data_IF_413907112097
#
_entry.id   IF_413907112097
#
_cell.length_a   1.000
_cell.length_b   1.000
_cell.length_c   1.000
_cell.angle_alpha   90.00
_cell.angle_beta   90.00
_cell.angle_gamma   90.00
#
_symmetry.space_group_name_H-M   'P 1'
#
loop_
_entity.id
_entity.type
_entity.pdbx_description
1 polymer ?
#
# COMPACT_ATOMS: atom_id res chain seq x y z
N UNK A 1 25.55 6.32 -8.47
CA UNK A 1 25.18 6.09 -7.36
C UNK A 1 23.52 5.95 -7.54
N UNK A 2 22.79 4.58 -7.63
CA UNK A 2 21.57 4.23 -7.96
C UNK A 2 20.58 5.21 -7.28
N UNK A 3 19.65 5.49 -8.32
CA UNK A 3 18.71 6.82 -7.61
C UNK A 3 17.63 6.77 -8.56
N UNK A 4 16.35 7.26 -8.25
CA UNK A 4 15.10 7.84 -8.97
C UNK A 4 15.02 9.22 -8.90
N UNK A 5 15.23 9.66 -10.24
CA UNK A 5 14.44 11.28 -10.38
C UNK A 5 13.21 11.46 -11.35
N UNK A 6 12.94 12.42 -11.41
CA UNK A 6 11.68 13.12 -11.66
C UNK A 6 11.34 14.57 -11.27
N UNK A 7 11.20 14.99 -12.91
CA UNK A 7 11.77 16.45 -12.55
C UNK A 7 10.56 17.29 -13.42
N UNK A 8 9.68 17.53 -12.97
CA UNK A 8 8.48 18.49 -14.32
C UNK A 8 7.66 17.41 -14.62
N UNK A 9 7.67 16.08 -13.94
CA UNK A 9 6.83 14.69 -14.75
C UNK A 9 5.17 15.46 -14.51
N UNK A 10 4.97 15.18 -15.60
CA UNK A 10 3.19 14.49 -16.00
C UNK A 10 3.01 12.86 -16.79
N UNK A 11 2.31 12.34 -16.19
CA UNK A 11 2.42 11.02 -16.08
C UNK A 11 0.10 10.94 -16.47
N UNK A 12 0.21 10.33 -17.87
CA UNK A 12 -0.83 9.78 -18.40
C UNK A 12 -1.68 8.71 -17.11
N UNK A 13 -3.03 9.14 -16.99
CA UNK A 13 -3.58 8.13 -15.86
C UNK A 13 -5.21 7.57 -16.51
N UNK A 14 -5.75 8.41 -17.56
CA UNK A 14 -6.94 8.58 -18.81
C UNK A 14 -6.25 9.31 -19.56
N UNK A 15 -7.82 9.58 -20.41
CA UNK A 15 -7.84 9.93 -21.59
C UNK A 15 -8.00 11.95 -21.07
N UNK A 16 -8.18 11.75 -19.64
CA UNK A 16 -8.80 13.28 -18.79
C UNK A 16 -7.71 13.54 -17.44
N UNK A 17 -6.91 12.50 -16.91
CA UNK A 17 -6.72 12.90 -15.90
C UNK A 17 -5.42 12.28 -15.90
N UNK A 18 -4.55 12.74 -15.12
CA UNK A 18 -3.00 13.14 -15.17
C UNK A 18 -2.66 12.93 -13.90
N UNK A 19 -1.26 12.46 -13.56
CA UNK A 19 -0.56 12.47 -12.27
C UNK A 19 0.56 13.66 -12.83
N UNK A 20 0.79 14.39 -11.59
CA UNK A 20 1.88 15.62 -11.26
C UNK A 20 2.91 15.90 -10.67
N UNK A 21 4.48 15.48 -10.98
CA UNK A 21 5.00 15.45 -9.46
C UNK A 21 6.09 16.55 -10.47
N UNK A 22 6.10 17.99 -9.73
CA UNK A 22 7.26 19.08 -9.83
C UNK A 22 8.90 18.16 -10.12
N UNK A 23 9.10 17.90 -8.58
CA UNK A 23 10.07 17.75 -8.04
C UNK A 23 10.38 15.66 -7.30
N UNK A 24 11.03 14.95 -7.45
CA UNK A 24 11.42 14.01 -6.59
C UNK A 24 12.69 13.52 -6.63
N UNK A 25 13.57 12.78 -5.89
CA UNK A 25 14.42 12.23 -5.99
C UNK A 25 14.36 11.15 -4.77
N UNK A 26 14.81 10.22 -4.74
CA UNK A 26 14.96 8.99 -4.31
C UNK A 26 16.36 8.12 -4.60
N UNK A 27 17.03 8.11 -3.72
CA UNK A 27 18.67 7.95 -3.41
C UNK A 27 18.45 6.28 -3.28
N UNK A 28 19.51 5.68 -3.18
CA UNK A 28 19.80 3.86 -2.66
C UNK A 28 19.73 4.14 -1.35
N UNK A 29 19.10 3.45 -0.70
CA UNK A 29 19.32 3.24 0.99
C UNK A 29 18.21 4.06 1.52
N UNK A 30 17.49 5.36 1.15
CA UNK A 30 16.14 5.89 1.41
C UNK A 30 15.24 5.09 2.22
N UNK A 31 14.16 5.10 2.79
CA UNK A 31 13.46 5.23 2.80
C UNK A 31 12.17 6.24 3.00
N UNK A 32 11.36 5.91 2.45
CA UNK A 32 9.61 7.01 1.94
C UNK A 32 8.29 6.60 2.06
N UNK A 33 7.78 7.55 2.37
CA UNK A 33 6.05 7.22 2.88
C UNK A 33 5.15 8.10 1.98
N UNK A 34 4.70 8.00 0.82
CA UNK A 34 3.67 8.96 0.49
C UNK A 34 2.38 8.59 0.80
N UNK A 35 1.50 10.16 1.55
CA UNK A 35 0.25 9.77 1.87
C UNK A 35 -0.88 10.96 1.40
N UNK A 36 -1.98 10.54 1.30
CA UNK A 36 -2.76 11.12 0.83
C UNK A 36 -3.80 10.74 0.89
N UNK A 37 -5.10 11.45 0.64
CA UNK A 37 -6.82 11.11 0.71
C UNK A 37 -6.91 9.91 -0.40
N UNK A 38 -8.09 9.04 -0.34
CA UNK A 38 -8.86 7.70 -1.51
C UNK A 38 -9.06 8.74 -2.77
N UNK A 39 -8.26 8.25 -3.78
CA UNK A 39 -8.44 9.33 -5.01
C UNK A 39 -7.57 10.02 -5.47
N UNK A 40 -6.14 10.53 -4.42
CA UNK A 40 -5.58 11.48 -4.41
C UNK A 40 -4.53 11.50 -5.71
N UNK A 41 -4.51 9.91 -6.11
CA UNK A 41 -3.49 9.39 -7.18
C UNK A 41 -2.05 8.85 -6.49
N UNK A 42 -1.82 8.01 -5.36
CA UNK A 42 -1.12 7.24 -4.76
C UNK A 42 -0.60 6.10 -5.44
N UNK A 43 -1.67 5.27 -5.83
CA UNK A 43 -1.57 4.14 -6.76
C UNK A 43 -0.83 4.52 -7.75
N UNK A 44 -1.09 5.36 -8.74
CA UNK A 44 -0.59 6.15 -9.94
C UNK A 44 0.98 6.68 -9.26
N UNK A 45 0.91 7.69 -8.35
CA UNK A 45 2.42 7.44 -7.90
C UNK A 45 3.51 6.50 -7.99
N UNK A 46 2.83 5.48 -7.00
CA UNK A 46 3.61 4.21 -7.16
C UNK A 46 3.93 3.24 -8.63
N UNK A 47 2.57 3.43 -9.29
CA UNK A 47 2.99 2.81 -10.69
C UNK A 47 4.25 4.22 -11.65
N UNK A 48 4.02 5.09 -11.30
CA UNK A 48 5.31 6.40 -12.05
C UNK A 48 6.29 5.95 -11.55
N UNK A 49 6.90 5.56 -10.33
CA UNK A 49 7.91 5.46 -9.69
C UNK A 49 8.21 4.00 -10.37
N UNK A 50 7.48 3.19 -10.68
CA UNK A 50 7.92 1.35 -11.38
C UNK A 50 7.84 1.86 -12.53
N UNK A 51 7.89 3.25 -13.24
CA UNK A 51 7.64 2.95 -14.76
C UNK A 51 6.82 1.96 -15.43
N UNK A 52 5.65 2.44 -14.83
CA UNK A 52 4.41 1.26 -15.06
C UNK A 52 3.47 2.38 -15.87
N UNK A 53 3.95 4.28 -16.06
CA UNK A 53 3.16 4.39 -16.33
C UNK A 53 3.49 5.50 -17.92
N UNK A 54 3.01 6.04 -18.74
CA UNK A 54 3.38 6.95 -19.85
C UNK A 54 3.60 8.70 -19.69
N UNK A 55 5.33 8.47 -19.39
CA UNK A 55 5.00 10.16 -19.31
C UNK A 55 5.02 11.03 -20.38
N UNK A 56 4.05 11.85 -20.15
CA UNK A 56 3.60 12.94 -21.41
C UNK A 56 4.86 13.85 -21.38
N UNK A 57 5.24 14.44 -20.12
CA UNK A 57 5.91 15.97 -20.26
C UNK A 57 7.24 15.54 -18.84
N UNK A 58 8.21 16.37 -18.79
CA UNK A 58 9.09 16.33 -17.91
C UNK A 58 9.93 15.09 -17.90
N UNK A 59 10.87 14.90 -17.24
CA UNK A 59 12.07 13.78 -17.08
C UNK A 59 11.64 12.81 -15.84
N UNK A 60 11.84 11.58 -16.27
CA UNK A 60 12.12 10.69 -15.55
C UNK A 60 13.49 9.70 -16.07
N UNK A 61 14.11 9.22 -14.69
CA UNK A 61 15.50 8.82 -14.78
C UNK A 61 15.30 7.39 -13.80
N UNK A 62 15.88 6.46 -13.79
CA UNK A 62 16.09 5.61 -12.85
C UNK A 62 17.49 4.83 -12.66
N UNK A 63 18.20 4.92 -11.81
CA UNK A 63 19.39 3.93 -11.97
C UNK A 63 19.43 2.57 -11.27
N UNK A 64 18.11 2.78 -10.60
CA UNK A 64 18.29 1.38 -10.33
C UNK A 64 17.96 0.13 -10.94
N UNK A 65 18.80 -0.63 -10.71
CA UNK A 65 19.04 -1.72 -12.07
C UNK A 65 17.65 -2.89 -11.33
N UNK A 66 16.45 -3.30 -10.49
CA UNK A 66 15.89 -3.46 -10.39
C UNK A 66 14.53 -2.52 -9.50
N UNK A 67 13.82 -2.52 -9.90
CA UNK A 67 12.49 -2.11 -9.61
C UNK A 67 11.26 -3.24 -9.34
N UNK A 68 10.86 -2.95 -8.05
CA UNK A 68 9.62 -4.41 -8.06
C UNK A 68 8.39 -3.28 -6.97
N UNK A 69 7.39 -3.18 -7.55
CA UNK A 69 5.94 -2.63 -6.82
C UNK A 69 5.35 -3.53 -6.76
N UNK A 70 4.57 -3.80 -5.31
CA UNK A 70 3.65 -4.84 -4.99
C UNK A 70 2.65 -3.65 -4.54
N UNK A 71 1.39 -4.10 -4.99
CA UNK A 71 0.44 -3.45 -4.56
C UNK A 71 -0.64 -4.64 -4.16
N UNK A 72 -1.15 -4.08 -2.84
CA UNK A 72 -2.12 -5.17 -1.72
C UNK A 72 -3.79 -5.04 -2.46
N UNK A 73 -3.82 -3.63 -3.02
CA UNK A 73 -5.43 -3.78 -3.35
C UNK A 73 -5.69 -5.22 -4.06
N UNK A 74 -4.58 -5.76 -5.03
CA UNK A 74 -4.84 -6.67 -5.75
C UNK A 74 -5.05 -8.18 -5.23
N UNK A 75 -4.54 -8.15 -4.05
CA UNK A 75 -4.01 -9.34 -3.55
C UNK A 75 -5.88 -10.26 -3.15
N UNK A 76 -6.79 -9.55 -3.02
CA UNK A 76 -8.06 -9.84 -2.88
C UNK A 76 -8.66 -10.41 -4.13
N UNK A 77 -8.31 -10.20 -5.04
CA UNK A 77 -8.08 -10.68 -6.57
C UNK A 77 -7.69 -11.96 -6.77
N UNK A 78 -6.28 -11.38 -6.49
CA UNK A 78 -5.52 -12.70 -7.12
C UNK A 78 -5.84 -14.15 -5.66
N UNK A 79 -6.37 -13.98 -4.60
CA UNK A 79 -6.88 -15.01 -3.71
C UNK A 79 -8.26 -15.87 -4.43
N UNK A 80 -8.96 -14.80 -5.00
CA UNK A 80 -10.09 -15.03 -5.71
C UNK A 80 -9.81 -15.68 -6.53
N UNK A 81 -9.01 -15.28 -7.46
CA UNK A 81 -8.73 -16.10 -9.28
C UNK A 81 -8.25 -17.32 -8.69
N UNK A 82 -7.30 -17.73 -7.83
CA UNK A 82 -7.17 -18.68 -7.11
C UNK A 82 -7.76 -20.03 -7.13
N UNK A 83 -8.95 -19.24 -5.92
CA UNK A 83 -10.19 -19.92 -5.42
C UNK A 83 -11.36 -20.57 -6.92
N UNK A 84 -11.38 -19.31 -7.37
CA UNK A 84 -11.96 -19.74 -9.05
C UNK A 84 -11.54 -20.52 -9.95
N UNK A 85 -10.35 -20.77 -10.12
CA UNK A 85 -9.22 -21.53 -10.71
C UNK A 85 -9.47 -23.04 -10.13
N UNK A 86 -9.31 -23.32 -8.96
CA UNK A 86 -9.32 -24.40 -8.36
C UNK A 86 -10.64 -24.36 -7.16
N UNK A 87 -11.29 -24.92 -8.01
CA UNK A 87 -12.60 -24.56 -7.33
C UNK A 87 -13.17 -26.08 -6.28
N UNK A 88 -12.65 -26.08 -5.19
CA UNK A 88 -12.27 -27.10 -4.53
C UNK A 88 -13.81 -27.94 -4.01
N UNK A 89 -15.14 -26.68 -3.87
CA UNK A 89 -16.26 -27.01 -3.42
C UNK A 89 -17.06 -27.89 -4.48
N UNK A 90 -16.63 -28.90 -5.52
CA UNK A 90 -17.16 -29.73 -6.42
C UNK A 90 -15.96 -30.58 -6.29
N UNK A 91 -15.19 -30.74 -5.84
CA UNK A 91 -14.19 -32.12 -5.69
C UNK A 91 -14.94 -33.11 -4.92
N UNK A 92 -15.07 -34.60 -6.00
CA UNK A 92 -15.46 -35.54 -5.80
C UNK A 92 -14.12 -35.96 -4.68
N UNK A 93 -15.18 -37.40 -3.29
CA UNK A 93 -13.93 -37.79 -2.85
C UNK A 93 -12.71 -38.42 -3.55
N UNK A 94 -11.87 -38.09 -3.27
CA UNK A 94 -10.68 -38.32 -3.25
C UNK A 94 -9.63 -37.91 -4.61
N UNK A 95 -10.56 -36.68 -5.24
CA UNK A 95 -9.59 -35.72 -6.11
C UNK A 95 -8.90 -35.13 -5.19
N UNK A 96 -7.43 -34.56 -5.82
CA UNK A 96 -6.20 -33.96 -5.00
C UNK A 96 -7.05 -32.33 -5.34
N UNK A 97 -7.15 -31.55 -4.15
CA UNK A 97 -6.78 -29.58 -4.77
C UNK A 97 -5.40 -29.23 -5.30
N UNK A 98 -6.28 -28.94 -6.46
CA UNK A 98 -4.60 -28.28 -7.17
C UNK A 98 -4.29 -26.84 -7.60
N UNK A 99 -4.78 -26.10 -6.59
CA UNK A 99 -4.46 -24.89 -5.94
C UNK A 99 -2.97 -24.95 -6.15
N UNK A 100 -2.28 -23.53 -6.17
CA UNK A 100 -0.96 -23.62 -5.65
C UNK A 100 -0.39 -23.71 -4.39
N UNK A 101 0.74 -24.21 -4.19
CA UNK A 101 1.01 -24.10 -2.92
C UNK A 101 1.67 -22.77 -2.96
N UNK A 102 2.22 -22.56 -0.97
CA UNK A 102 2.55 -20.94 -1.15
C UNK A 102 4.41 -21.03 -1.83
N UNK A 103 4.54 -21.98 -1.88
CA UNK A 103 6.26 -21.94 -2.63
C UNK A 103 6.41 -22.18 -3.72
N UNK A 104 5.65 -21.92 -4.48
CA UNK A 104 5.19 -22.51 -5.97
C UNK A 104 4.75 -20.70 -6.37
N UNK A 105 3.70 -20.03 -5.54
CA UNK A 105 3.82 -18.60 -5.93
C UNK A 105 5.01 -17.47 -5.47
N UNK A 106 5.45 -17.97 -4.50
CA UNK A 106 6.85 -17.69 -4.54
C UNK A 106 7.61 -17.36 -5.20
N UNK A 107 8.21 -18.90 -6.14
CA UNK A 107 8.47 -19.15 -6.98
C UNK A 107 7.96 -18.91 -8.95
N UNK A 108 7.27 -17.99 -8.62
CA UNK A 108 6.26 -18.06 -9.77
C UNK A 108 7.35 -17.02 -10.86
N UNK A 109 7.88 -16.71 -10.62
CA UNK A 109 8.58 -15.21 -11.84
C UNK A 109 10.40 -16.43 -11.49
N UNK A 110 10.71 -16.43 -10.63
CA UNK A 110 11.80 -16.81 -10.05
C UNK A 110 12.42 -18.24 -9.51
N UNK A 111 12.85 -19.30 -10.00
CA UNK A 111 12.74 -20.77 -9.90
C UNK A 111 14.04 -20.69 -9.00
N UNK A 112 14.39 -20.43 -7.76
CA UNK A 112 15.45 -21.23 -6.62
C UNK A 112 14.97 -21.02 -5.61
N UNK A 113 14.38 -22.75 -5.05
CA UNK A 113 14.35 -22.95 -3.81
C UNK A 113 15.03 -22.87 -2.70
N UNK A 114 16.54 -22.68 -2.74
CA UNK A 114 17.13 -22.44 -2.07
C UNK A 114 16.71 -20.87 -0.82
N UNK A 115 17.12 -19.33 -2.17
CA UNK A 115 16.33 -18.31 -1.80
C UNK A 115 14.98 -18.45 -2.03
N UNK A 116 14.16 -19.42 -1.55
CA UNK A 116 13.05 -19.19 -1.35
C UNK A 116 12.66 -19.94 0.09
N UNK A 117 13.76 -20.75 0.49
CA UNK A 117 13.52 -21.61 1.89
C UNK A 117 14.17 -20.34 2.94
N UNK A 118 15.07 -19.44 2.48
CA UNK A 118 15.94 -18.25 2.97
C UNK A 118 15.09 -17.47 3.41
N UNK A 119 14.24 -16.92 2.51
CA UNK A 119 13.41 -16.10 2.26
C UNK A 119 11.81 -16.37 3.33
N UNK A 120 11.52 -17.19 3.22
CA UNK A 120 9.91 -18.30 3.90
C UNK A 120 11.03 -18.36 5.44
N UNK A 121 11.90 -18.71 5.65
CA UNK A 121 12.80 -18.15 7.26
C UNK A 121 12.73 -17.04 8.06
N UNK A 122 12.95 -16.54 6.73
CA UNK A 122 13.40 -14.57 7.46
C UNK A 122 12.07 -13.68 7.93
N UNK A 123 10.94 -14.53 6.77
CA UNK A 123 9.20 -13.98 6.78
C UNK A 123 8.94 -14.77 8.08
N UNK A 124 9.41 -15.78 8.61
CA UNK A 124 8.61 -16.89 8.82
C UNK A 124 7.23 -17.29 8.75
N UNK A 125 7.49 -18.20 7.76
CA UNK A 125 6.17 -18.90 6.91
C UNK A 125 6.78 -20.23 6.18
N UNK A 126 8.05 -20.43 6.74
CA UNK A 126 8.66 -21.84 6.55
C UNK A 126 7.75 -23.11 6.94
N UNK A 127 6.74 -22.74 7.77
CA UNK A 127 5.92 -24.31 7.89
C UNK A 127 4.44 -24.01 6.93
N UNK A 128 4.21 -22.77 5.90
CA UNK A 128 3.33 -22.65 5.26
C UNK A 128 3.70 -23.06 3.62
N UNK A 129 4.83 -23.38 3.28
CA UNK A 129 5.59 -23.38 2.04
C UNK A 129 4.43 -24.86 1.11
N UNK A 130 4.40 -25.54 1.53
CA UNK A 130 3.48 -26.77 1.48
C UNK A 130 1.98 -26.46 1.71
N UNK A 131 1.33 -25.06 1.98
CA UNK A 131 0.06 -24.84 2.30
C UNK A 131 -0.39 -24.27 1.06
N UNK A 132 -1.56 -25.01 0.87
CA UNK A 132 -2.54 -23.56 -0.63
C UNK A 132 -2.43 -22.76 -0.26
N UNK A 133 -2.15 -21.63 -1.11
CA UNK A 133 -1.57 -20.32 -0.42
C UNK A 133 -3.35 -19.60 -1.00
N UNK A 134 -4.41 -20.25 -1.60
CA UNK A 134 -6.07 -20.20 -1.20
C UNK A 134 -6.47 -19.84 0.64
N UNK A 135 -5.77 -20.68 1.14
CA UNK A 135 -5.82 -21.12 2.61
C UNK A 135 -5.17 -20.49 3.86
N UNK A 136 -4.21 -19.62 2.54
CA UNK A 136 -3.84 -18.51 3.54
C UNK A 136 -4.14 -17.02 4.48
N UNK A 137 -4.03 -17.01 5.87
CA UNK A 137 -4.73 -15.75 6.04
C UNK A 137 -3.83 -14.16 5.64
N UNK A 138 -4.55 -12.76 5.65
CA UNK A 138 -4.58 -12.05 5.17
C UNK A 138 -2.69 -11.59 5.27
N UNK A 139 -2.81 -11.74 6.55
CA UNK A 139 -0.92 -11.44 7.03
C UNK A 139 -0.05 -12.37 6.44
N UNK A 140 -0.19 -13.70 6.26
CA UNK A 140 0.75 -14.87 5.53
C UNK A 140 0.50 -14.45 4.16
N UNK A 141 -0.39 -14.02 3.46
CA UNK A 141 -0.93 -13.70 1.98
C UNK A 141 0.40 -13.03 1.72
N UNK A 142 -0.13 -11.69 2.72
CA UNK A 142 1.01 -10.46 2.49
C UNK A 142 2.92 -10.79 2.17
N UNK A 143 2.68 -11.76 3.18
CA UNK A 143 4.19 -12.20 3.65
C UNK A 143 4.73 -13.25 2.68
N UNK A 144 4.23 -14.21 1.94
CA UNK A 144 4.16 -14.86 0.76
C UNK A 144 4.63 -14.15 -0.41
N UNK A 145 3.41 -12.89 -0.83
CA UNK A 145 3.86 -11.75 -1.85
C UNK A 145 5.82 -10.68 -1.92
N UNK A 146 5.44 -10.34 -0.34
CA UNK A 146 6.61 -10.02 -0.22
C UNK A 146 8.27 -10.67 -0.76
N UNK A 147 8.13 -12.52 0.18
CA UNK A 147 8.97 -13.10 -1.08
C UNK A 147 9.14 -13.39 -2.13
N UNK A 148 7.92 -13.20 -2.70
CA UNK A 148 7.69 -13.19 -4.01
C UNK A 148 8.49 -12.53 -4.77
N UNK A 149 8.21 -11.12 -4.07
CA UNK A 149 8.71 -9.53 -4.71
C UNK A 149 10.47 -9.75 -4.57
N UNK A 150 10.91 -10.37 -3.44
CA UNK A 150 12.26 -10.53 -2.77
C UNK A 150 12.70 -11.57 -3.54
N UNK A 151 12.13 -12.38 -4.45
CA UNK A 151 12.99 -13.95 -4.77
C UNK A 151 13.36 -12.92 -6.50
N UNK A 152 13.09 -11.98 -6.70
CA UNK A 152 13.68 -10.98 -7.60
C UNK A 152 15.31 -9.63 -7.26
N UNK A 153 15.29 -9.82 -5.60
CA UNK A 153 16.16 -9.30 -5.21
C UNK A 153 16.34 -7.78 -5.79
N UNK A 154 15.80 -6.99 -5.18
CA UNK A 154 14.97 -5.85 -6.10
C UNK A 154 15.74 -4.76 -4.96
N UNK A 155 16.40 -3.39 -5.82
CA UNK A 155 17.30 -2.23 -5.16
C UNK A 155 16.14 -1.53 -4.80
N UNK A 156 15.20 -0.83 -5.76
CA UNK A 156 14.19 0.00 -5.22
C UNK A 156 12.42 -1.17 -5.22
N UNK A 157 11.81 -1.32 -3.36
CA UNK A 157 10.87 -2.16 -3.56
C UNK A 157 9.59 -0.88 -3.40
N UNK A 158 9.06 -0.72 -4.28
CA UNK A 158 7.28 0.13 -3.84
C UNK A 158 6.18 -0.94 -3.62
N UNK A 159 6.15 -0.56 -2.53
CA UNK A 159 4.57 -1.38 -1.47
C UNK A 159 3.23 -0.41 -1.78
N UNK A 160 2.65 -0.69 -2.31
CA UNK A 160 1.07 0.24 -2.68
C UNK A 160 0.06 -0.37 -1.40
N UNK A 161 -0.38 0.45 -0.46
CA UNK A 161 -1.26 0.12 0.67
C UNK A 161 -0.82 -1.59 1.39
N UNK A 162 0.43 -1.57 2.05
CA UNK A 162 1.13 -2.54 3.04
C UNK A 162 -0.24 -3.03 3.94
N UNK A 163 -0.49 -2.22 5.17
CA UNK A 163 -0.77 -2.08 5.86
C UNK A 163 -2.07 -2.48 5.84
N UNK A 164 -2.89 -1.77 4.68
CA UNK A 164 -4.78 -1.86 4.69
C UNK A 164 -5.26 -3.01 5.09
N UNK A 165 -6.65 -3.47 5.79
CA UNK A 165 -7.16 -4.72 6.43
C UNK A 165 -6.22 -5.55 7.62
N UNK A 166 -4.64 -4.86 7.74
CA UNK A 166 -4.43 -5.70 8.77
C UNK A 166 -4.54 -5.30 10.47
N UNK A 167 -4.62 -6.11 11.22
CA UNK A 167 -4.26 -5.96 12.80
C UNK A 167 -3.14 -5.57 13.20
N UNK A 168 -3.41 -4.73 14.26
CA UNK A 168 -2.68 -3.95 14.79
C UNK A 168 -1.49 -4.75 15.04
N UNK A 169 -1.58 -5.98 15.61
CA UNK A 169 -0.13 -6.64 15.94
C UNK A 169 0.72 -7.47 14.24
N UNK A 170 -0.97 -7.90 13.33
CA UNK A 170 0.16 -7.95 11.55
C UNK A 170 0.91 -6.66 11.00
N UNK A 171 0.23 -5.52 11.16
CA UNK A 171 1.02 -4.58 11.27
C UNK A 171 2.27 -3.69 11.17
N UNK A 172 2.44 -4.03 13.13
CA UNK A 172 3.72 -4.24 13.93
C UNK A 172 4.67 -5.27 13.18
N UNK A 173 4.59 -6.33 12.78
CA UNK A 173 5.07 -7.52 12.48
C UNK A 173 5.57 -7.15 10.88
N UNK A 174 4.60 -6.64 10.07
CA UNK A 174 5.17 -6.21 8.84
C UNK A 174 5.81 -5.29 9.04
N UNK A 175 5.71 -4.06 9.74
CA UNK A 175 6.86 -2.92 9.73
C UNK A 175 8.11 -3.26 10.53
N UNK A 176 8.35 -4.52 11.25
CA UNK A 176 9.51 -4.71 11.76
C UNK A 176 10.30 -5.08 10.81
N UNK A 177 9.25 -6.16 9.72
CA UNK A 177 10.18 -6.94 8.45
C UNK A 177 10.66 -5.87 7.64
N UNK A 178 9.90 -4.93 7.14
CA UNK A 178 10.03 -4.17 5.96
C UNK A 178 11.38 -2.71 7.06
N UNK A 179 12.05 -2.73 7.96
CA UNK A 179 12.89 -2.16 8.41
C UNK A 179 13.54 -3.04 8.81
N UNK A 180 13.53 -4.37 8.56
CA UNK A 180 14.69 -5.34 8.66
C UNK A 180 15.34 -5.16 6.92
N UNK A 181 14.21 -4.65 6.36
CA UNK A 181 14.61 -4.73 4.66
C UNK A 181 16.02 -3.83 4.51
N UNK A 182 15.09 -2.58 5.07
CA UNK A 182 15.76 -1.21 4.78
C UNK A 182 17.44 -1.53 5.26
N UNK A 183 17.06 -1.75 6.59
CA UNK A 183 18.59 -1.79 7.29
C UNK A 183 19.43 -3.02 6.39
N UNK A 184 18.78 -4.07 5.63
CA UNK A 184 19.87 -4.48 4.88
C UNK A 184 20.11 -4.16 3.26
N UNK A 185 19.65 -2.70 2.83
CA UNK A 185 20.31 -2.04 2.13
C UNK A 185 19.22 -1.48 0.80
N UNK A 186 18.03 -1.93 1.01
CA UNK A 186 17.06 -1.85 0.25
C UNK A 186 16.34 -0.75 0.32
N UNK A 187 16.21 0.22 -0.81
CA UNK A 187 15.56 1.13 -1.10
C UNK A 187 14.15 1.19 -0.76
N UNK A 188 13.24 1.79 0.23
CA UNK A 188 11.59 1.26 0.55
C UNK A 188 10.84 2.44 0.03
N UNK A 189 9.74 2.67 -0.72
CA UNK A 189 8.83 3.61 -1.31
C UNK A 189 7.71 2.75 -0.81
N UNK A 190 7.01 2.91 0.44
CA UNK A 190 5.40 2.98 0.95
C UNK A 190 4.22 3.94 0.22
N UNK A 191 3.36 3.66 -0.01
CA UNK A 191 2.13 4.44 -0.65
C UNK A 191 1.12 4.00 0.60
N UNK A 192 0.72 4.75 1.54
CA UNK A 192 -0.51 4.96 2.77
C UNK A 192 -0.91 6.03 2.66
N UNK A 193 -2.26 5.29 3.53
CA UNK A 193 -4.07 6.60 3.45
C UNK A 193 -3.49 7.06 4.62
N UNK A 194 -2.73 7.54 5.44
CA UNK A 194 -2.62 8.42 6.96
C UNK A 194 -1.29 7.86 7.52
N UNK A 195 -0.51 9.43 7.85
CA UNK A 195 0.09 9.51 8.14
C UNK A 195 0.49 9.07 9.67
N UNK A 196 -0.49 8.55 10.39
CA UNK A 196 -0.13 7.84 11.97
C UNK A 196 0.08 5.96 11.20
N UNK A 197 -0.02 5.81 9.87
CA UNK A 197 0.84 4.86 9.45
C UNK A 197 1.87 4.70 8.90
N UNK A 198 2.65 5.99 9.32
CA UNK A 198 4.37 5.64 8.59
C UNK A 198 4.86 5.24 9.88
N UNK A 199 5.97 4.01 9.21
CA UNK A 199 6.34 3.23 10.27
C UNK A 199 7.37 4.58 10.79
N UNK A 200 8.18 4.23 11.84
CA UNK A 200 9.41 4.77 12.72
C UNK A 200 10.70 4.56 11.49
N UNK A 201 11.06 3.57 11.05
CA UNK A 201 12.20 3.24 10.51
C UNK A 201 12.13 4.37 9.18
N UNK A 202 11.18 4.82 8.38
CA UNK A 202 11.04 5.60 7.19
C UNK A 202 11.42 7.13 7.88
N UNK A 203 12.07 7.87 6.63
CA UNK A 203 13.05 8.56 6.51
C UNK A 203 12.30 10.20 6.03
N UNK A 204 11.97 9.66 4.82
CA UNK A 204 11.12 10.79 3.92
C UNK A 204 9.58 10.35 4.10
N UNK A 205 9.18 11.95 3.95
CA UNK A 205 7.16 11.63 3.10
C UNK A 205 7.33 12.21 2.42
N UNK A 206 6.09 11.81 1.61
CA UNK A 206 5.50 12.86 0.46
C UNK A 206 3.97 13.32 0.40
N UNK A 207 3.66 14.19 -0.20
CA UNK A 207 1.83 14.32 0.25
C UNK A 207 1.89 14.54 -1.08
N UNK A 208 0.33 13.63 -1.38
CA UNK A 208 -0.57 13.28 -2.51
C UNK A 208 -2.15 14.60 -2.33
N UNK A 209 -2.18 15.33 -3.39
CA UNK A 209 -3.39 16.03 -3.40
C UNK A 209 -3.98 15.53 -4.76
N UNK A 210 -5.21 15.76 -4.89
CA UNK A 210 -5.78 15.83 -6.27
C UNK A 210 -4.64 15.61 -7.53
N UNK A 211 -4.29 13.79 -7.91
CA UNK A 211 -3.21 13.92 -8.70
C UNK A 211 -2.01 14.65 -9.06
N UNK A 212 -1.60 15.56 -7.65
CA UNK A 212 -0.12 16.34 -7.62
C UNK A 212 0.89 15.78 -6.51
N UNK A 213 2.15 15.50 -6.59
CA UNK A 213 2.79 15.69 -5.36
C UNK A 213 2.95 16.95 -4.74
N UNK A 214 2.17 17.12 -3.60
CA UNK A 214 2.29 18.81 -3.17
C UNK A 214 3.36 19.14 -2.63
N UNK A 215 3.94 17.94 -2.20
CA UNK A 215 5.06 18.60 -1.01
C UNK A 215 5.84 17.02 -0.15
N UNK A 216 7.33 17.42 -0.26
CA UNK A 216 7.87 15.78 0.37
C UNK A 216 9.02 16.93 0.84
N UNK A 217 9.29 16.00 2.00
CA UNK A 217 10.50 16.82 2.91
C UNK A 217 10.95 15.10 3.82
N UNK A 218 11.65 15.51 5.21
CA UNK A 218 12.01 15.08 5.93
C UNK A 218 10.91 14.44 6.71
N UNK A 219 10.42 13.19 6.84
CA UNK A 219 9.40 12.84 7.73
C UNK A 219 8.70 13.86 8.94
N UNK A 220 9.47 13.72 9.53
CA UNK A 220 9.49 14.81 11.13
C UNK A 220 9.33 16.49 11.26
N UNK A 221 9.56 16.88 9.26
CA UNK A 221 8.86 18.22 9.34
C UNK A 221 7.49 18.07 8.93
N UNK A 222 7.35 17.10 8.10
CA UNK A 222 6.21 17.19 7.13
C UNK A 222 4.74 16.47 8.56
N UNK A 223 5.60 15.60 9.23
CA UNK A 223 4.48 15.44 10.19
C UNK A 223 3.87 16.75 11.43
N UNK A 224 5.20 17.17 11.52
CA UNK A 224 5.15 18.61 12.38
C UNK A 224 3.54 19.59 11.56
N UNK A 225 4.03 20.12 10.43
CA UNK A 225 3.44 20.33 9.88
C UNK A 225 1.93 20.22 9.60
N UNK A 226 1.90 19.17 9.34
CA UNK A 226 0.18 17.78 9.35
C UNK A 226 -0.10 18.18 10.99
N UNK A 227 0.27 18.21 11.85
CA UNK A 227 -0.33 18.17 12.84
C UNK A 227 -0.47 19.98 13.30
N UNK A 228 0.15 20.56 13.50
CA UNK A 228 0.01 22.63 13.09
C UNK A 228 -1.41 23.00 12.40
N UNK A 229 -1.66 22.40 10.96
CA UNK A 229 -2.52 22.50 10.10
C UNK A 229 -3.39 21.83 10.66
N UNK A 230 -3.53 20.67 11.43
CA UNK A 230 -4.99 19.59 11.78
C UNK A 230 -5.18 20.71 13.30
N UNK A 231 -4.78 21.39 14.25
CA UNK A 231 -4.69 22.13 15.38
C UNK A 231 -5.40 23.14 14.93
N UNK A 232 -4.45 24.03 13.85
CA UNK A 232 -5.87 25.65 13.57
C UNK A 232 -6.89 25.58 12.97
N UNK A 233 -7.21 23.96 12.10
CA UNK A 233 -8.36 23.98 11.90
C UNK A 233 -9.34 23.33 12.55
N UNK A 234 -9.06 22.69 13.69
CA UNK A 234 -9.62 22.64 15.01
C UNK A 234 -10.21 23.78 16.23
N UNK A 235 -9.83 24.74 15.92
CA UNK A 235 -9.45 25.99 16.45
C UNK A 235 -10.59 26.63 15.91
N UNK A 236 -10.40 26.89 14.80
CA UNK A 236 -11.61 27.24 13.53
C UNK A 236 -13.08 27.00 13.33
N UNK A 237 -13.31 25.17 13.41
CA UNK A 237 -14.55 24.67 13.87
C UNK A 237 -14.97 24.69 15.58
N UNK A 238 -14.27 25.02 16.60
CA UNK A 238 -14.79 25.17 17.99
C UNK A 238 -15.54 26.85 17.71
N UNK A 239 -15.49 27.47 17.12
CA UNK A 239 -15.88 28.86 17.04
C UNK A 239 -17.19 28.89 16.07
N UNK A 240 -17.55 27.73 15.71
CA UNK A 240 -19.20 27.22 15.04
C UNK A 240 -19.88 27.47 15.93
N UNK A 241 -21.03 28.08 16.11
CA UNK A 241 -22.35 27.71 16.63
C UNK A 241 -22.82 27.21 16.14
N UNK A 242 -23.15 25.74 16.65
CA UNK A 242 -23.79 24.84 15.84
C UNK A 242 -25.69 25.13 16.02
N UNK A 243 -26.37 25.22 14.94
CA UNK A 243 -27.77 25.59 14.67
C UNK A 243 -28.72 24.80 15.66
N UNK A 244 -29.07 25.95 16.27
CA UNK A 244 -30.23 25.59 17.65
C UNK A 244 -30.94 23.89 16.76
N UNK A 245 -31.61 23.11 17.83
CA UNK A 245 -32.20 21.94 17.28
C UNK A 245 -33.38 22.65 17.19
N UNK A 246 -34.34 22.39 15.85
CA UNK A 246 -35.54 23.05 15.35
C UNK A 246 -36.54 22.60 16.79
N UNK A 247 -37.41 23.43 17.27
CA UNK A 247 -38.80 23.54 18.17
C UNK A 247 -39.36 21.51 17.52
N UNK A 248 -39.43 20.96 18.56
CA UNK A 248 -40.19 19.29 17.96
C UNK A 248 -41.66 20.05 17.66
N UNK A 249 -41.90 20.34 16.12
CA UNK A 249 -43.61 20.40 15.84
C UNK A 249 -44.40 19.41 16.82
N UNK A 250 -45.47 20.20 16.92
CA UNK A 250 -46.93 19.98 17.95
C UNK A 250 -47.08 18.79 16.92
N UNK A 251 -47.20 17.55 18.07
CA UNK A 251 -48.05 16.10 17.25
C UNK A 251 -49.16 17.01 17.20
N UNK A 252 -49.96 16.79 16.15
CA UNK A 252 -51.38 16.30 16.35
C UNK A 252 -51.77 15.49 16.78
N UNK A 253 -52.73 15.68 17.52
CA UNK A 253 -53.09 14.47 18.45
C UNK A 253 -54.23 14.66 17.67
N UNK A 254 -54.19 12.55 16.99
CA UNK A 254 -55.72 11.69 17.07
C UNK A 254 -56.76 11.76 17.67
N UNK A 255 -58.63 12.28 16.85
CA UNK A 255 -59.19 12.23 17.85
C UNK A 255 -59.36 10.79 18.36
N UNK A 256 -60.12 10.72 19.74
CA UNK A 256 -60.27 9.44 20.56
C UNK A 256 -61.70 9.51 19.53
N UNK A 257 -61.64 7.54 19.43
CA UNK A 257 -63.02 7.37 19.24
C UNK A 257 -63.37 7.38 20.44
N UNK A 258 -64.96 7.56 20.55
CA UNK A 258 -65.84 7.26 21.59
C UNK A 258 -66.77 5.65 21.00
N UNK A 259 -66.92 4.97 21.94
CA UNK A 259 -67.70 3.44 21.70
C UNK A 259 -68.98 3.34 21.02
#
# INVERSE_FOLDING_TARGET
>A
MSSLQISQGTFRLSDTKTLKIDHLSVAAGESWAFVGSNGSGKSALARALAGDLTLLSGQRESHFSRVTRLSFEQLQKLVSDEWQRNNTDLLSPGEEDTGRTTAEIIQDEVKDPARCAQLAEQFAISALLDRRFKYLSTGETRKTLLCQALMTDPQLLILDEPFDGLDVNSRQQLAALLADLHSAGITLVLVLNRFDEIPEFVQFAGVLADCTLAETGAKEELLQQALVAQLAHSEQLEGVQLPEPDEPSARHALPANEP
#
